data_IF_932890894429
#
_entry.id   IF_932890894429
#
_cell.length_a   1.000
_cell.length_b   1.000
_cell.length_c   1.000
_cell.angle_alpha   90.00
_cell.angle_beta   90.00
_cell.angle_gamma   90.00
#
_symmetry.space_group_name_H-M   'P 1'
#
loop_
_entity.id
_entity.type
_entity.pdbx_description
1 polymer ?
#
# COMPACT_ATOMS: atom_id res chain seq x y z
N UNK A 1 10.22 9.96 23.18
CA UNK A 1 9.35 9.99 22.32
C UNK A 1 8.16 10.39 22.37
N UNK A 2 7.08 9.67 23.02
CA UNK A 2 5.74 9.95 22.55
C UNK A 2 5.23 11.13 23.57
N UNK A 3 6.15 11.70 24.54
CA UNK A 3 5.64 12.76 25.11
C UNK A 3 6.42 14.10 25.08
N UNK A 4 7.87 13.87 24.07
CA UNK A 4 8.50 15.31 23.82
C UNK A 4 8.25 16.59 23.00
N UNK A 5 6.78 16.59 23.27
CA UNK A 5 6.02 17.91 22.09
C UNK A 5 6.74 17.97 20.36
N UNK A 6 7.42 17.44 20.42
CA UNK A 6 7.91 17.21 18.83
C UNK A 6 7.35 16.40 18.16
N UNK A 7 7.57 14.77 18.43
CA UNK A 7 6.77 14.14 18.05
C UNK A 7 5.67 13.49 17.55
N UNK A 8 4.32 13.16 16.90
CA UNK A 8 2.71 13.17 17.22
C UNK A 8 2.77 12.14 15.79
N UNK A 9 1.32 11.93 15.46
CA UNK A 9 0.88 11.14 14.80
C UNK A 9 0.23 12.17 13.51
N UNK A 10 0.23 12.22 12.66
CA UNK A 10 -0.47 13.28 11.67
C UNK A 10 -1.59 12.77 11.36
N UNK A 11 -3.00 14.13 11.60
CA UNK A 11 -3.96 13.89 11.76
C UNK A 11 -4.72 14.32 10.27
N UNK A 12 -3.70 16.04 10.01
CA UNK A 12 -4.27 16.69 8.99
C UNK A 12 -3.11 16.42 7.28
N UNK A 13 -3.89 16.32 6.49
CA UNK A 13 -3.17 16.12 5.26
C UNK A 13 -2.37 17.42 5.21
N UNK A 14 -0.79 16.95 4.42
CA UNK A 14 0.63 17.59 4.22
C UNK A 14 0.93 17.08 3.06
N UNK A 15 2.00 17.75 2.56
CA UNK A 15 3.10 17.65 1.57
C UNK A 15 2.04 17.50 0.36
N UNK A 16 2.76 16.96 -0.31
CA UNK A 16 2.82 17.50 -2.25
C UNK A 16 1.41 17.12 -2.74
N UNK A 17 0.55 16.19 -2.31
CA UNK A 17 -0.92 16.12 -2.45
C UNK A 17 -1.89 16.25 -1.51
N UNK A 18 -1.74 17.68 -0.35
CA UNK A 18 -2.50 17.89 0.37
C UNK A 18 -4.09 18.70 -0.24
N UNK A 19 -3.67 19.25 -1.45
CA UNK A 19 -4.99 19.52 -1.57
C UNK A 19 -5.80 18.68 -3.00
N UNK A 20 -5.47 17.25 -3.25
CA UNK A 20 -6.10 16.48 -3.70
C UNK A 20 -7.07 16.09 -3.02
N UNK A 21 -8.44 15.73 -3.53
CA UNK A 21 -9.59 15.13 -2.29
C UNK A 21 -9.75 14.07 -2.65
N UNK A 22 -9.08 13.28 -3.57
CA UNK A 22 -9.25 11.76 -3.18
C UNK A 22 -8.22 11.40 -2.72
N UNK A 23 -7.19 11.62 -2.18
CA UNK A 23 -6.27 11.29 -1.61
C UNK A 23 -6.35 11.51 0.20
N UNK A 24 -5.93 10.89 1.27
CA UNK A 24 -6.43 11.09 2.84
C UNK A 24 -4.40 11.12 3.50
N UNK A 25 -5.01 11.31 4.51
CA UNK A 25 -3.38 11.29 5.32
C UNK A 25 -2.73 10.51 5.41
N UNK A 26 -3.26 8.85 5.57
CA UNK A 26 -2.31 8.03 5.05
C UNK A 26 -1.78 7.70 3.72
N UNK A 27 -2.30 8.24 2.09
CA UNK A 27 -1.53 8.12 1.32
C UNK A 27 -0.38 9.75 1.47
N UNK A 28 -0.59 10.77 2.12
CA UNK A 28 0.62 11.79 2.30
C UNK A 28 1.17 11.15 3.05
N UNK A 29 1.31 10.18 4.56
CA UNK A 29 2.11 9.89 4.78
C UNK A 29 3.40 9.05 4.19
N UNK A 30 3.07 8.31 3.20
CA UNK A 30 3.72 7.46 2.45
C UNK A 30 4.39 7.70 0.93
N UNK A 31 4.31 9.29 0.57
CA UNK A 31 4.89 9.88 -0.45
C UNK A 31 5.63 9.99 -0.50
N UNK A 32 6.84 9.95 -1.63
CA UNK A 32 8.17 9.96 -1.52
C UNK A 32 8.73 10.92 -0.98
N UNK A 33 8.18 12.32 -1.66
CA UNK A 33 8.17 13.41 -1.19
C UNK A 33 7.77 14.24 -0.11
N UNK A 34 7.30 13.31 0.67
CA UNK A 34 6.24 14.12 1.95
C UNK A 34 7.52 13.39 3.18
N UNK A 35 7.98 12.12 2.83
CA UNK A 35 8.89 11.72 4.09
C UNK A 35 9.33 12.20 4.79
N UNK A 36 10.28 13.17 4.16
CA UNK A 36 11.33 13.94 5.16
C UNK A 36 11.08 15.32 4.99
N UNK A 37 9.96 15.91 5.14
CA UNK A 37 9.45 16.84 5.50
C UNK A 37 9.46 17.51 6.42
N UNK A 38 9.95 18.73 7.25
CA UNK A 38 9.70 18.90 8.67
C UNK A 38 8.44 19.04 9.53
N UNK A 39 7.48 19.05 8.22
CA UNK A 39 6.35 18.88 8.86
C UNK A 39 5.63 17.53 9.33
N UNK A 40 6.07 16.65 8.92
CA UNK A 40 6.17 15.19 9.11
C UNK A 40 6.14 14.67 10.33
N UNK A 41 5.88 14.89 11.86
CA UNK A 41 6.01 14.72 13.01
C UNK A 41 6.42 13.39 13.49
N UNK A 42 5.69 11.66 12.61
CA UNK A 42 5.71 10.96 12.50
C UNK A 42 7.08 9.91 12.84
N UNK A 43 7.96 11.08 11.77
CA UNK A 43 9.29 10.24 11.64
C UNK A 43 10.12 10.10 12.66
N UNK A 44 10.47 9.09 12.95
CA UNK A 44 11.68 8.51 14.63
C UNK A 44 12.82 8.44 13.68
N UNK A 45 13.17 7.52 12.61
CA UNK A 45 14.34 6.84 11.65
C UNK A 45 14.04 6.40 10.66
N UNK A 46 14.93 7.09 9.45
CA UNK A 46 14.63 6.50 8.24
C UNK A 46 15.55 6.30 7.53
N UNK A 47 16.21 5.84 6.34
CA UNK A 47 16.50 5.71 5.25
C UNK A 47 16.47 6.12 4.32
N UNK A 48 17.72 7.21 3.99
CA UNK A 48 18.09 8.19 3.14
C UNK A 48 18.00 7.56 1.72
N UNK A 49 17.27 7.86 0.44
CA UNK A 49 17.67 6.86 -0.71
C UNK A 49 17.42 8.15 -1.97
N UNK A 50 18.21 9.42 -2.30
CA UNK A 50 17.65 10.24 -3.39
C UNK A 50 18.10 9.82 -4.63
N UNK A 51 17.48 10.20 -5.38
CA UNK A 51 18.20 10.13 -7.28
C UNK A 51 19.19 11.18 -7.56
N UNK A 52 18.59 12.70 -7.17
CA UNK A 52 19.21 13.68 -7.19
C UNK A 52 20.28 13.73 -6.20
N UNK A 53 20.62 12.94 -5.14
CA UNK A 53 21.66 13.55 -3.73
C UNK A 53 22.82 12.12 -4.61
N UNK A 54 23.98 13.03 -4.16
CA UNK A 54 25.37 12.06 -4.27
C UNK A 54 25.17 11.05 -4.14
N UNK A 55 26.61 9.94 -4.59
CA UNK A 55 25.83 8.43 -4.80
C UNK A 55 26.37 8.06 -3.12
N UNK A 56 26.84 9.10 -2.33
CA UNK A 56 26.48 8.73 -0.71
C UNK A 56 25.58 8.24 0.06
N UNK A 57 24.35 8.36 -0.78
CA UNK A 57 23.26 8.90 -0.30
C UNK A 57 22.00 8.33 -1.65
N UNK A 58 22.36 7.30 -2.24
CA UNK A 58 21.64 6.88 -3.50
C UNK A 58 22.26 5.02 -3.77
N UNK A 59 21.27 4.33 -3.30
CA UNK A 59 21.53 3.56 -3.41
C UNK A 59 21.55 2.94 -5.17
N UNK A 60 22.71 1.91 -5.62
CA UNK A 60 22.90 1.05 -6.86
C UNK A 60 21.15 0.86 -7.77
N UNK A 61 20.48 0.57 -7.35
CA UNK A 61 18.86 0.31 -8.07
C UNK A 61 17.82 0.85 -7.36
N UNK A 62 17.45 1.75 -6.44
CA UNK A 62 16.87 2.40 -6.06
C UNK A 62 15.34 1.34 -5.41
N UNK A 63 15.03 1.37 -4.69
CA UNK A 63 14.06 1.01 -3.99
C UNK A 63 12.74 -0.10 -5.32
N UNK A 64 13.43 -1.24 -5.56
CA UNK A 64 12.26 -2.22 -6.39
C UNK A 64 10.48 -3.01 -5.63
N UNK A 65 10.42 -2.15 -4.54
CA UNK A 65 9.14 -2.50 -4.10
C UNK A 65 8.13 -2.37 -5.17
N UNK A 66 7.80 -1.92 -6.17
CA UNK A 66 6.80 -2.11 -6.81
C UNK A 66 6.86 -3.27 -7.40
N UNK A 67 8.28 -3.51 -7.77
CA UNK A 67 8.29 -4.36 -9.04
C UNK A 67 7.85 -6.24 -8.14
N UNK A 68 8.56 -5.99 -6.84
CA UNK A 68 8.66 -7.39 -5.78
C UNK A 68 7.20 -7.43 -5.39
N UNK A 69 6.27 -6.48 -5.22
CA UNK A 69 4.82 -6.96 -4.55
C UNK A 69 3.58 -6.58 -5.27
N UNK A 70 3.57 -5.76 -6.33
CA UNK A 70 2.51 -6.12 -7.24
C UNK A 70 2.11 -7.01 -7.99
N UNK A 71 0.71 -7.34 -8.35
CA UNK A 71 0.82 -8.57 -9.41
C UNK A 71 1.54 -8.25 -10.93
N UNK A 72 1.66 -8.98 -11.54
CA UNK A 72 2.51 -9.48 -12.59
C UNK A 72 1.32 -9.67 -13.58
N UNK A 73 0.58 -8.26 -13.77
CA UNK A 73 -0.77 -8.43 -14.41
C UNK A 73 -0.44 -7.92 -15.90
N UNK A 74 0.93 -6.97 -16.27
CA UNK A 74 0.63 -5.87 -17.49
C UNK A 74 1.27 -6.82 -18.56
N UNK A 75 1.83 -7.72 -17.97
CA UNK A 75 2.69 -8.89 -19.07
C UNK A 75 1.89 -9.70 -20.10
N UNK A 76 2.46 -9.43 -21.13
CA UNK A 76 1.18 -10.16 -21.99
C UNK A 76 1.19 -11.66 -21.76
N UNK A 77 -0.29 -12.10 -21.88
CA UNK A 77 -0.38 -13.44 -21.82
C UNK A 77 -1.00 -13.49 -20.31
N UNK A 78 -0.79 -12.81 -19.20
CA UNK A 78 -1.07 -13.23 -17.78
C UNK A 78 -1.94 -13.07 -17.54
N UNK A 79 -3.08 -11.89 -17.72
CA UNK A 79 -4.68 -11.81 -17.78
C UNK A 79 -5.13 -11.91 -19.21
N UNK A 80 -6.07 -12.51 -19.23
CA UNK A 80 -6.99 -12.63 -20.54
C UNK A 80 -8.77 -12.07 -20.27
N UNK A 81 -8.92 -11.97 -21.80
CA UNK A 81 -10.09 -11.45 -21.84
C UNK A 81 -10.78 -12.26 -21.99
N UNK A 82 -12.17 -12.61 -21.78
CA UNK A 82 -12.84 -13.70 -21.91
C UNK A 82 -13.34 -14.05 -23.37
N UNK A 83 -12.70 -13.47 -24.10
CA UNK A 83 -12.53 -13.72 -25.91
C UNK A 83 -11.18 -14.29 -25.89
N UNK A 84 -10.25 -14.59 -25.11
CA UNK A 84 -8.62 -15.23 -25.00
C UNK A 84 -7.76 -14.20 -24.99
N UNK A 85 -8.01 -12.69 -25.90
CA UNK A 85 -7.18 -11.59 -25.69
C UNK A 85 -6.20 -11.37 -25.02
N UNK A 86 -5.39 -10.57 -24.93
CA UNK A 86 -4.10 -10.42 -24.32
C UNK A 86 -5.03 -9.02 -23.12
N UNK A 87 -5.26 -8.56 -21.84
CA UNK A 87 -6.09 -7.87 -21.56
C UNK A 87 -5.54 -6.63 -21.35
N UNK A 88 -4.10 -7.30 -20.90
CA UNK A 88 -2.86 -5.81 -20.64
C UNK A 88 -2.00 -6.18 -21.86
N UNK A 89 -0.45 -5.23 -21.89
CA UNK A 89 1.11 -5.00 -22.19
C UNK A 89 1.29 -4.19 -21.23
N UNK A 90 2.78 -5.01 -21.56
CA UNK A 90 4.16 -3.88 -20.92
C UNK A 90 4.72 -3.59 -22.18
N UNK A 91 4.69 -3.62 -23.10
CA UNK A 91 5.10 -3.52 -24.51
C UNK A 91 5.31 -1.64 -24.53
N UNK A 92 6.30 -1.29 -24.40
CA UNK A 92 6.69 0.10 -24.49
C UNK A 92 5.64 0.95 -25.45
N UNK A 93 6.06 0.38 -26.71
CA UNK A 93 5.12 1.02 -28.13
C UNK A 93 4.00 0.88 -28.08
N UNK A 94 3.32 0.77 -27.02
CA UNK A 94 1.61 0.07 -26.86
C UNK A 94 1.28 1.36 -25.89
N UNK A 95 2.13 1.44 -25.14
CA UNK A 95 1.66 2.35 -23.95
C UNK A 95 0.88 1.73 -22.86
N UNK A 96 0.97 1.27 -21.53
CA UNK A 96 -0.10 0.86 -20.68
C UNK A 96 -0.16 2.25 -20.02
N UNK A 97 -0.98 2.69 -19.68
CA UNK A 97 -1.27 4.01 -18.25
C UNK A 97 -1.66 3.12 -16.75
N UNK A 98 -1.35 1.82 -16.77
CA UNK A 98 -1.29 1.13 -15.75
C UNK A 98 0.11 0.98 -15.21
N UNK A 99 1.13 0.87 -16.12
CA UNK A 99 2.13 1.25 -16.29
C UNK A 99 2.57 2.09 -15.41
N UNK A 100 2.75 3.28 -15.90
CA UNK A 100 3.02 4.97 -15.27
C UNK A 100 2.10 4.76 -13.71
N UNK A 101 1.21 4.56 -13.93
CA UNK A 101 -0.02 5.23 -12.52
C UNK A 101 0.89 3.68 -10.89
N UNK A 102 0.76 2.47 -11.56
CA UNK A 102 1.20 1.54 -10.93
C UNK A 102 2.39 1.10 -10.68
N UNK A 103 3.28 0.90 -11.92
CA UNK A 103 4.48 0.27 -11.88
C UNK A 103 4.54 -1.18 -12.74
N UNK A 104 5.46 -1.86 -12.85
CA UNK A 104 5.24 -3.11 -13.41
C UNK A 104 5.56 -4.28 -12.39
N UNK A 105 4.91 -5.15 -11.79
CA UNK A 105 4.89 -5.88 -11.27
C UNK A 105 5.53 -7.07 -11.69
N UNK A 106 6.23 -8.11 -10.00
CA UNK A 106 6.80 -9.71 -11.21
C UNK A 106 6.33 -10.46 -9.71
N UNK A 107 5.63 -9.98 -8.67
CA UNK A 107 5.21 -10.56 -7.71
C UNK A 107 6.04 -11.64 -6.93
N UNK A 108 7.04 -11.31 -6.93
CA UNK A 108 8.00 -12.32 -6.14
C UNK A 108 8.42 -12.28 -4.63
N UNK A 109 7.03 -11.33 -4.03
CA UNK A 109 6.79 -11.17 -2.39
C UNK A 109 5.34 -10.53 -2.85
N UNK A 110 4.05 -11.83 -1.99
CA UNK A 110 3.19 -11.41 -1.78
C UNK A 110 2.20 -11.01 -0.53
N UNK A 111 0.89 -10.47 0.08
CA UNK A 111 0.84 -10.59 1.06
C UNK A 111 -0.24 -12.01 1.45
N UNK A 112 -0.23 -12.28 2.72
CA UNK A 112 -0.89 -13.54 2.46
C UNK A 112 -2.51 -13.25 2.62
N UNK A 113 -3.24 -14.40 2.20
CA UNK A 113 -4.84 -14.20 2.37
C UNK A 113 -5.45 -13.67 3.90
N UNK A 114 -4.57 -13.79 4.69
CA UNK A 114 -5.30 -13.12 5.92
C UNK A 114 -5.24 -12.03 5.89
N UNK A 115 -3.55 -11.13 5.14
CA UNK A 115 -3.29 -9.97 5.70
C UNK A 115 -4.24 -9.16 4.47
N UNK A 116 -4.61 -9.89 3.13
CA UNK A 116 -5.28 -9.52 1.69
C UNK A 116 -6.88 -8.60 2.22
N UNK A 117 -7.57 -10.07 3.31
CA UNK A 117 -8.55 -10.04 2.70
C UNK A 117 -9.16 -9.95 4.63
N UNK A 118 -8.53 -11.13 4.97
CA UNK A 118 -9.02 -11.34 6.83
C UNK A 118 -9.59 -9.85 7.85
N UNK A 119 -8.06 -9.44 7.99
CA UNK A 119 -7.78 -8.11 8.76
C UNK A 119 -8.83 -6.87 8.61
N UNK A 120 -9.26 -6.94 7.41
CA UNK A 120 -10.11 -5.62 7.00
C UNK A 120 -11.73 -5.79 7.11
N UNK A 121 -12.29 -7.03 7.54
CA UNK A 121 -13.45 -7.44 7.50
C UNK A 121 -14.50 -6.87 8.74
N UNK A 122 -13.78 -6.33 9.43
CA UNK A 122 -14.40 -5.76 10.79
C UNK A 122 -13.87 -4.30 10.68
N UNK A 123 -13.77 -3.51 9.64
CA UNK A 123 -13.27 -2.18 9.69
C UNK A 123 -13.41 -1.56 8.15
N UNK A 124 -14.72 -1.19 7.81
CA UNK A 124 -15.14 -1.01 6.06
C UNK A 124 -14.43 0.84 6.09
N UNK A 125 -14.60 1.13 6.96
CA UNK A 125 -13.79 2.65 7.67
C UNK A 125 -12.52 3.30 7.47
N UNK A 126 -11.52 1.93 7.45
CA UNK A 126 -10.28 2.52 7.44
C UNK A 126 -9.62 2.32 6.13
N UNK A 127 -9.12 3.67 6.43
CA UNK A 127 -8.42 4.78 5.38
C UNK A 127 -6.88 4.15 4.24
N UNK A 128 -6.15 2.63 5.76
CA UNK A 128 -5.35 1.87 4.52
C UNK A 128 -5.48 1.39 3.94
N UNK A 129 -7.20 0.77 3.98
CA UNK A 129 -7.77 -0.02 2.76
C UNK A 129 -8.71 1.04 2.03
N UNK A 130 -9.19 1.89 2.29
CA UNK A 130 -9.92 2.73 1.10
C UNK A 130 -9.37 2.55 -0.07
N UNK A 131 -10.51 2.77 -1.50
CA UNK A 131 -10.06 2.87 -2.33
C UNK A 131 -8.68 3.46 -2.84
N UNK A 132 -8.38 3.55 -3.86
CA UNK A 132 -7.07 4.31 -3.74
C UNK A 132 -5.57 4.28 -2.83
N UNK A 133 -5.71 4.03 -1.91
CA UNK A 133 -4.79 3.31 -1.47
C UNK A 133 -4.73 2.02 -1.37
N UNK A 134 -5.96 1.14 -1.46
CA UNK A 134 -5.70 -0.52 -1.28
C UNK A 134 -6.02 -0.27 -3.08
N UNK A 135 -5.50 -1.35 -4.21
CA UNK A 135 -5.84 -1.85 -4.94
C UNK A 135 -5.80 -3.15 -5.22
N UNK A 136 -6.97 -3.51 -5.98
CA UNK A 136 -7.61 -4.76 -6.28
C UNK A 136 -7.66 -5.24 -7.80
N UNK A 137 -7.33 -6.47 -8.01
CA UNK A 137 -7.35 -6.52 -9.38
C UNK A 137 -8.75 -6.11 -10.54
N UNK A 138 -9.91 -6.49 -9.68
CA UNK A 138 -10.78 -6.05 -10.03
C UNK A 138 -10.89 -4.69 -9.88
N UNK A 139 -10.36 -3.80 -9.51
CA UNK A 139 -10.55 -1.75 -9.96
C UNK A 139 -9.72 -1.89 -10.97
N UNK A 140 -9.21 -3.02 -11.19
CA UNK A 140 -8.39 -2.67 -12.95
C UNK A 140 -9.44 -3.02 -14.37
N UNK A 141 -9.56 -2.86 -15.29
CA UNK A 141 -10.20 -2.20 -16.52
C UNK A 141 -9.21 -2.80 -17.77
N UNK A 142 -9.64 -3.71 -18.45
CA UNK A 142 -8.63 -4.17 -20.00
C UNK A 142 -8.22 -2.73 -20.24
N UNK A 143 -7.46 -3.31 -20.70
CA UNK A 143 -6.91 -1.08 -21.73
C UNK A 143 -5.70 -1.87 -22.51
N UNK A 144 -5.13 -2.91 -22.98
CA UNK A 144 -4.36 -3.36 -24.38
C UNK A 144 -4.77 -2.14 -25.13
N UNK A 145 -3.88 -1.40 -26.11
CA UNK A 145 -4.62 -0.77 -27.08
C UNK A 145 -5.35 -1.47 -28.20
N UNK A 146 -4.74 -3.02 -28.47
CA UNK A 146 -5.02 -4.10 -29.04
C UNK A 146 -6.91 -4.23 -28.86
N UNK A 147 -7.22 -4.19 -27.80
CA UNK A 147 -8.63 -4.46 -27.56
C UNK A 147 -9.50 -3.10 -28.03
N UNK A 148 -8.72 -1.88 -28.51
CA UNK A 148 -9.67 -0.61 -29.34
C UNK A 148 -10.83 -1.03 -30.07
N UNK A 149 -11.68 -0.75 -29.87
CA UNK A 149 -12.84 -1.13 -30.77
C UNK A 149 -13.91 -2.90 -30.41
N UNK A 150 -13.07 -3.13 -29.64
CA UNK A 150 -14.36 -4.44 -29.20
C UNK A 150 -14.68 -4.19 -27.70
N UNK A 151 -16.16 -5.18 -27.20
CA UNK A 151 -15.94 -5.10 -26.28
C UNK A 151 -15.44 -5.06 -24.87
N UNK A 152 -14.43 -5.54 -24.69
CA UNK A 152 -13.56 -5.65 -23.76
C UNK A 152 -12.84 -4.43 -23.23
N UNK A 153 -12.51 -3.53 -24.11
CA UNK A 153 -11.57 -2.47 -23.97
C UNK A 153 -12.67 -1.12 -23.25
N UNK A 154 -11.76 -1.24 -21.79
CA UNK A 154 -12.54 -0.35 -20.78
C UNK A 154 -13.48 -1.25 -20.01
N UNK A 155 -13.60 -2.67 -20.30
CA UNK A 155 -14.21 -2.92 -18.81
C UNK A 155 -13.44 -4.00 -17.77
N UNK A 156 -14.07 -4.31 -16.85
CA UNK A 156 -13.57 -4.48 -15.29
C UNK A 156 -12.85 -5.95 -16.07
N UNK A 157 -11.74 -5.73 -15.09
CA UNK A 157 -10.82 -7.70 -15.41
C UNK A 157 -11.75 -8.30 -14.74
N UNK A 158 -11.34 -9.70 -15.39
CA UNK A 158 -12.07 -10.34 -14.44
C UNK A 158 -11.23 -11.74 -14.59
N UNK A 159 -11.60 -12.38 -13.38
CA UNK A 159 -10.77 -13.88 -12.76
C UNK A 159 -10.91 -14.77 -13.46
N UNK A 160 -12.19 -15.54 -13.83
CA UNK A 160 -13.18 -16.10 -14.65
C UNK A 160 -14.26 -15.34 -15.84
N UNK A 161 -14.27 -16.67 -17.11
CA UNK A 161 -15.13 -16.30 -17.71
C UNK A 161 -16.65 -16.19 -17.43
N UNK A 162 -18.05 -16.17 -18.00
CA UNK A 162 -19.05 -16.86 -17.73
C UNK A 162 -19.01 -18.41 -17.78
N UNK A 163 -18.26 -19.31 -18.49
CA UNK A 163 -18.00 -20.59 -18.18
C UNK A 163 -17.52 -21.52 -17.13
N UNK A 164 -16.71 -20.10 -16.18
CA UNK A 164 -15.60 -20.60 -15.31
C UNK A 164 -14.50 -20.84 -15.64
N UNK A 165 -14.19 -20.93 -16.80
CA UNK A 165 -12.85 -20.66 -16.98
C UNK A 165 -12.24 -19.51 -16.25
N UNK A 166 -10.56 -20.14 -15.47
CA UNK A 166 -9.59 -18.94 -15.42
C UNK A 166 -9.39 -18.35 -16.89
N UNK A 167 -9.00 -16.92 -16.23
CA UNK A 167 -8.24 -15.97 -17.73
C UNK A 167 -7.04 -15.28 -17.32
N UNK A 168 -6.54 -15.97 -15.85
CA UNK A 168 -5.50 -15.45 -14.99
C UNK A 168 -4.60 -16.71 -15.66
N UNK A 169 -3.30 -16.19 -16.08
CA UNK A 169 -2.18 -17.67 -16.09
C UNK A 169 -1.48 -17.75 -15.56
N UNK A 170 -0.85 -17.07 -13.87
CA UNK A 170 -0.79 -17.20 -12.44
C UNK A 170 -1.44 -17.02 -11.80
N UNK A 171 -2.67 -17.74 -10.88
CA UNK A 171 -3.07 -17.10 -9.91
C UNK A 171 -2.59 -16.77 -9.24
N UNK A 172 -1.52 -16.87 -9.09
CA UNK A 172 -0.52 -16.77 -7.49
C UNK A 172 -0.19 -15.28 -7.54
N UNK A 173 0.52 -15.05 -8.69
CA UNK A 173 1.37 -13.72 -8.84
C UNK A 173 0.19 -12.48 -10.02
N UNK A 174 -0.33 -12.91 -10.96
CA UNK A 174 -1.18 -12.07 -11.43
C UNK A 174 -2.41 -11.77 -10.62
N UNK A 175 -3.01 -12.23 -9.81
CA UNK A 175 -4.57 -12.02 -9.30
C UNK A 175 -4.38 -11.36 -7.49
N UNK A 176 -3.77 -10.59 -6.96
CA UNK A 176 -3.66 -10.09 -6.06
C UNK A 176 -3.81 -8.53 -5.85
N UNK A 177 -4.33 -8.43 -4.18
CA UNK A 177 -4.70 -6.70 -3.91
C UNK A 177 -3.09 -6.19 -3.30
N UNK A 178 -2.83 -5.14 -3.06
CA UNK A 178 -1.96 -4.55 -2.96
C UNK A 178 -1.84 -2.86 -2.18
N UNK A 179 -1.18 -2.63 -1.28
CA UNK A 179 -1.21 -1.38 -0.77
C UNK A 179 -0.56 -0.26 -1.10
N UNK A 180 -1.48 0.48 -2.39
CA UNK A 180 -0.41 1.51 -3.14
C UNK A 180 0.38 2.15 -2.72
N UNK A 181 -0.62 2.92 -1.83
CA UNK A 181 0.26 4.33 -1.03
C UNK A 181 1.46 3.66 -0.53
N UNK A 182 1.67 2.75 0.14
CA UNK A 182 3.00 2.25 0.26
C UNK A 182 3.93 1.96 -0.48
N UNK A 183 3.42 1.55 -1.83
CA UNK A 183 4.08 0.92 -2.56
C UNK A 183 4.47 2.05 -3.93
N UNK A 184 3.96 3.16 -3.65
CA UNK A 184 4.02 4.02 -4.86
C UNK A 184 4.93 5.28 -4.42
N UNK A 185 6.05 4.78 -5.32
CA UNK A 185 7.50 5.49 -5.44
C UNK A 185 7.93 6.02 -6.99
N UNK A 186 7.82 7.18 -7.38
CA UNK A 186 7.99 7.28 -8.64
C UNK A 186 9.34 6.46 -8.95
N UNK A 187 9.37 6.46 -10.42
CA UNK A 187 10.69 5.70 -10.76
C UNK A 187 11.32 7.19 -11.86
N UNK A 188 12.15 7.30 -10.98
CA UNK A 188 12.93 8.91 -11.50
C UNK A 188 13.81 8.65 -12.67
N UNK A 189 14.25 7.31 -12.96
CA UNK A 189 15.52 6.69 -14.52
C UNK A 189 14.01 6.48 -15.50
N UNK A 190 13.33 5.76 -15.11
CA UNK A 190 12.49 4.75 -16.03
C UNK A 190 11.19 5.56 -16.17
N UNK A 191 10.78 6.28 -15.17
CA UNK A 191 9.42 6.90 -15.24
C UNK A 191 8.36 5.99 -14.99
N UNK A 192 8.46 4.60 -14.57
CA UNK A 192 7.17 3.87 -14.45
C UNK A 192 7.52 2.04 -14.37
N UNK A 193 8.87 1.81 -14.73
CA UNK A 193 9.02 0.43 -14.35
C UNK A 193 8.63 -0.33 -13.16
N UNK A 194 9.95 0.16 -12.15
CA UNK A 194 10.50 -0.90 -11.29
C UNK A 194 10.28 0.15 -9.50
N UNK A 195 10.05 1.26 -9.77
CA UNK A 195 9.94 2.17 -8.73
C UNK A 195 11.13 2.84 -8.80
N UNK A 196 11.72 3.86 -8.06
CA UNK A 196 12.68 4.54 -8.10
C UNK A 196 13.40 4.83 -6.51
N UNK A 197 13.91 5.76 -6.43
CA UNK A 197 14.59 6.03 -4.99
C UNK A 197 14.07 6.44 -4.04
N UNK A 198 13.77 7.11 -2.79
CA UNK A 198 12.96 7.39 -2.12
C UNK A 198 13.30 6.81 -0.82
N UNK A 199 13.30 7.97 -0.04
CA UNK A 199 13.29 7.86 1.69
C UNK A 199 12.17 6.62 2.38
N UNK A 200 13.23 6.12 2.95
CA UNK A 200 12.36 4.80 3.96
C UNK A 200 12.06 4.78 5.61
N UNK A 201 10.80 4.90 5.95
CA UNK A 201 10.82 4.83 7.24
C UNK A 201 11.66 3.67 7.99
N UNK A 202 12.03 3.74 8.76
CA UNK A 202 12.49 2.50 9.94
C UNK A 202 11.47 2.44 10.96
N UNK A 203 11.43 3.83 11.71
CA UNK A 203 10.69 3.87 12.63
C UNK A 203 9.95 5.38 12.49
N UNK A 204 8.46 5.13 12.72
CA UNK A 204 7.46 6.33 13.09
C UNK A 204 7.03 5.87 14.77
N UNK A 205 6.56 7.55 14.86
CA UNK A 205 5.98 7.09 16.35
C UNK A 205 4.86 6.50 16.50
N UNK A 206 4.12 5.93 15.40
CA UNK A 206 2.59 4.83 15.39
C UNK A 206 3.68 3.64 16.15
N UNK A 207 4.46 3.26 15.49
CA UNK A 207 5.11 1.99 16.19
C UNK A 207 5.80 2.14 17.47
N UNK A 208 6.05 3.05 18.24
CA UNK A 208 6.17 3.41 19.11
C UNK A 208 5.43 3.17 20.19
N UNK A 209 3.58 3.96 19.96
CA UNK A 209 2.55 3.31 20.47
C UNK A 209 1.87 2.11 20.29
N UNK A 210 2.27 1.55 19.58
CA UNK A 210 1.81 0.17 19.30
C UNK A 210 2.84 -0.78 20.21
N UNK A 211 4.25 -0.49 20.24
CA UNK A 211 5.52 -1.48 21.52
C UNK A 211 4.82 -0.84 22.74
N UNK A 212 4.56 0.44 22.83
CA UNK A 212 4.23 0.83 24.53
C UNK A 212 2.62 -0.03 24.67
N UNK A 213 1.57 -0.08 24.09
CA UNK A 213 0.50 -1.00 24.04
C UNK A 213 0.65 -2.52 23.94
N UNK A 214 1.61 -3.05 23.61
CA UNK A 214 2.43 -4.88 23.54
C UNK A 214 2.68 -4.82 24.95
N UNK A 215 3.59 -3.59 25.76
CA UNK A 215 3.82 -4.22 26.68
C UNK A 215 2.91 -3.88 27.91
N UNK A 216 1.60 -3.23 27.98
CA UNK A 216 1.00 -3.04 29.08
C UNK A 216 -0.05 -4.05 27.96
N UNK A 217 -0.46 -4.81 27.39
CA UNK A 217 -0.75 -6.19 26.78
C UNK A 217 0.26 -7.28 28.21
N UNK A 218 1.13 -6.95 27.70
CA UNK A 218 1.79 -8.26 28.76
C UNK A 218 1.77 -8.19 30.31
N UNK A 219 1.74 -6.93 30.53
CA UNK A 219 1.64 -6.94 32.50
C UNK A 219 0.20 -7.45 32.50
N UNK A 220 -1.56 -7.49 31.48
CA UNK A 220 -2.27 -7.73 31.87
C UNK A 220 -3.60 -7.73 32.90
N UNK A 221 -2.71 -6.38 33.95
CA UNK A 221 -4.04 -5.74 34.53
C UNK A 221 -5.05 -5.02 34.11
N UNK A 222 -6.01 -4.82 34.48
CA UNK A 222 -7.39 -4.26 33.78
C UNK A 222 -7.01 -2.94 33.23
N UNK A 223 -6.06 -1.87 34.09
CA UNK A 223 -5.42 -0.86 34.29
C UNK A 223 -4.45 -0.55 33.05
N UNK A 224 -3.69 -1.74 32.88
CA UNK A 224 -2.55 -1.86 31.57
C UNK A 224 -3.07 -1.99 30.15
N UNK A 225 -4.74 -2.88 30.26
CA UNK A 225 -5.12 -3.09 29.01
C UNK A 225 -6.00 -2.33 28.67
N UNK A 226 -6.47 -1.15 29.53
CA UNK A 226 -7.22 0.07 29.18
C UNK A 226 -5.89 1.19 28.42
N UNK A 227 -5.09 1.13 28.97
CA UNK A 227 -3.60 1.98 28.32
C UNK A 227 -3.27 1.51 27.15
N UNK A 228 -3.59 0.03 26.82
CA UNK A 228 -2.79 -0.62 25.65
C UNK A 228 -4.03 -0.06 24.19
N UNK A 229 -5.24 -0.32 24.78
CA UNK A 229 -6.54 0.39 24.26
C UNK A 229 -6.41 1.37 23.74
N UNK A 230 -5.96 2.54 24.77
CA UNK A 230 -5.82 4.25 24.31
C UNK A 230 -4.93 4.25 23.08
N UNK A 231 -3.63 3.47 23.30
CA UNK A 231 -2.52 3.97 22.74
C UNK A 231 -2.95 3.05 21.02
N UNK A 232 -3.73 2.05 21.16
CA UNK A 232 -4.27 1.56 19.89
C UNK A 232 -4.94 2.38 19.41
N UNK A 233 -6.01 2.85 20.10
CA UNK A 233 -7.03 3.77 19.08
C UNK A 233 -6.58 5.00 18.48
N UNK A 234 -5.34 5.62 19.22
CA UNK A 234 -4.59 6.36 18.40
C UNK A 234 -4.42 6.12 17.15
N UNK A 235 -3.57 5.25 17.06
CA UNK A 235 -3.47 5.06 15.69
C UNK A 235 -4.82 5.04 14.62
N UNK A 236 -5.93 3.56 15.23
CA UNK A 236 -6.98 3.30 14.74
C UNK A 236 -7.63 4.67 14.25
N UNK A 237 -7.70 5.83 14.78
CA UNK A 237 -8.63 6.58 14.63
C UNK A 237 -7.67 7.91 13.79
N UNK A 238 -6.47 7.43 13.65
CA UNK A 238 -5.52 8.73 12.67
C UNK A 238 -6.02 7.66 11.57
N UNK A 239 -6.40 6.45 11.50
CA UNK A 239 -6.92 5.69 10.01
C UNK A 239 -8.27 5.82 9.69
N UNK A 240 -9.13 6.25 10.40
CA UNK A 240 -10.33 6.48 10.44
C UNK A 240 -11.34 4.61 10.93
N UNK A 241 -10.03 4.14 11.31
CA UNK A 241 -10.85 2.65 11.79
C UNK A 241 -11.45 2.40 13.14
N UNK A 242 -12.40 1.89 14.08
CA UNK A 242 -13.28 1.38 14.96
C UNK A 242 -12.36 1.45 16.06
N UNK A 243 -12.58 1.97 17.17
CA UNK A 243 -12.05 1.86 18.32
C UNK A 243 -12.14 0.51 18.65
N UNK A 244 -11.49 -0.25 19.58
CA UNK A 244 -11.33 -1.07 20.17
C UNK A 244 -11.15 -1.24 22.03
N UNK A 245 -12.22 -1.66 22.58
CA UNK A 245 -12.47 -1.94 23.99
C UNK A 245 -11.26 -2.66 24.59
N UNK A 246 -10.65 -2.62 25.73
CA UNK A 246 -9.82 -2.85 26.88
C UNK A 246 -9.76 -4.40 26.62
N UNK A 247 -10.76 -5.53 27.00
CA UNK A 247 -10.82 -6.42 26.69
C UNK A 247 -10.14 -7.57 25.41
N UNK A 248 -10.77 -6.62 24.17
CA UNK A 248 -10.17 -6.95 22.73
C UNK A 248 -8.37 -6.60 22.55
N UNK A 249 -7.98 -6.30 24.01
CA UNK A 249 -6.63 -6.18 23.76
C UNK A 249 -5.85 -7.32 23.50
N UNK A 250 -4.84 -8.30 22.87
CA UNK A 250 -4.41 -9.28 22.76
C UNK A 250 -3.46 -8.88 22.01
N UNK A 251 -2.32 -9.99 22.27
CA UNK A 251 -1.26 -9.85 20.77
C UNK A 251 -1.35 -9.82 19.82
N UNK A 252 -2.67 -10.52 19.82
CA UNK A 252 -3.24 -10.82 18.41
C UNK A 252 -3.67 -9.58 17.53
N UNK A 253 -4.22 -8.78 18.61
CA UNK A 253 -4.70 -7.54 18.25
C UNK A 253 -3.46 -6.54 17.73
N UNK A 254 -2.32 -6.19 18.60
CA UNK A 254 -1.21 -5.79 18.20
C UNK A 254 -0.32 -6.36 17.13
N UNK A 255 -0.67 -7.72 16.33
CA UNK A 255 -0.08 -8.15 15.52
C UNK A 255 -0.78 -7.64 13.98
N UNK A 256 -2.42 -8.05 14.01
CA UNK A 256 -3.04 -7.58 13.15
C UNK A 256 -2.69 -6.37 12.90
N UNK A 257 -2.85 -5.19 13.64
CA UNK A 257 -2.63 -3.60 13.95
C UNK A 257 -1.31 -3.09 12.97
N UNK A 258 -0.22 -3.78 13.15
CA UNK A 258 0.91 -4.08 12.94
C UNK A 258 1.13 -4.14 11.33
N UNK A 259 0.42 -5.90 11.03
CA UNK A 259 -0.23 -5.72 9.78
C UNK A 259 -0.90 -4.99 8.62
N UNK A 260 -1.90 -3.99 9.31
CA UNK A 260 -2.62 -2.92 8.70
C UNK A 260 -1.72 -1.96 8.09
#
# INVERSE_FOLDING_TARGET
>A
VINDGVHYLMTERFGVDKNDATKNVIWDLHQSENKSLPENKEVLYMVLDRYDAGEDIRSAAGLEIKRQVLPWFAKDGEIKTPDGKNGFTDNDAKKNPYLEQYGRGVCTARSTWYHTHMIWTLDDTDLRHAPGNWIEMTDLTYNNPELKGTEWYGQPVRFKDDKGNILVNDTIRDWVGWPHYKTNVADQKDKWWRGGWADWYIFRIAETYLLRAEAYIWKGDATSLQKAADDVNKVRRRAGADELDADQMTIRTILDERAR
#
